data_IF_311099493390
#
_entry.id   IF_311099493390
#
_cell.length_a   1.000
_cell.length_b   1.000
_cell.length_c   1.000
_cell.angle_alpha   90.00
_cell.angle_beta   90.00
_cell.angle_gamma   90.00
#
_symmetry.space_group_name_H-M   'P 1'
#
loop_
_entity.id
_entity.type
_entity.pdbx_description
1 polymer ?
#
# COMPACT_ATOMS: atom_id res chain seq x y z
N UNK A 1 -10.50 -26.63 12.61
CA UNK A 1 -9.44 -26.14 12.23
C UNK A 1 -8.81 -24.66 12.90
N UNK A 2 -7.95 -24.00 13.45
CA UNK A 2 -7.50 -23.49 14.47
C UNK A 2 -7.09 -22.22 13.96
N UNK A 3 -7.61 -21.14 13.88
CA UNK A 3 -7.06 -19.82 13.69
C UNK A 3 -6.06 -18.78 13.74
N UNK A 4 -5.66 -19.57 15.21
CA UNK A 4 -4.57 -18.47 15.47
C UNK A 4 -3.00 -18.87 15.38
N UNK A 5 -2.96 -17.52 14.74
CA UNK A 5 -1.68 -17.48 14.55
C UNK A 5 -0.70 -16.79 13.75
N UNK A 6 -1.64 -15.46 13.72
CA UNK A 6 -1.08 -14.38 12.33
C UNK A 6 -0.35 -13.46 13.83
N UNK A 7 0.31 -13.57 14.64
CA UNK A 7 0.35 -12.49 15.53
C UNK A 7 1.97 -11.98 14.80
N UNK A 8 2.39 -11.35 13.80
CA UNK A 8 3.29 -10.17 13.90
C UNK A 8 2.69 -8.90 14.59
N UNK A 9 3.27 -8.33 15.18
CA UNK A 9 2.84 -7.32 15.66
C UNK A 9 2.57 -5.97 14.93
N UNK A 10 0.75 -6.33 14.90
CA UNK A 10 -0.16 -5.40 14.31
C UNK A 10 0.56 -3.95 14.11
N UNK A 11 1.57 -3.66 13.19
CA UNK A 11 2.16 -2.00 12.76
C UNK A 11 0.41 -1.75 12.83
N UNK A 12 0.99 -0.02 12.88
CA UNK A 12 0.15 1.05 11.92
C UNK A 12 1.10 1.44 11.21
N UNK A 13 1.72 1.32 9.77
CA UNK A 13 2.38 2.17 9.22
C UNK A 13 1.97 3.36 8.72
N UNK A 14 0.87 3.16 8.79
CA UNK A 14 -0.14 4.88 8.30
C UNK A 14 -0.71 5.41 9.08
N UNK A 15 -0.90 5.10 10.63
CA UNK A 15 -1.25 5.49 11.80
C UNK A 15 -2.66 5.00 11.55
N UNK A 16 -3.63 5.48 12.67
CA UNK A 16 -4.87 4.93 12.78
C UNK A 16 -6.14 5.45 11.75
N UNK A 17 -6.50 4.76 11.26
CA UNK A 17 -7.99 5.76 10.29
C UNK A 17 -6.90 6.02 8.94
N UNK A 18 -6.41 5.06 8.41
CA UNK A 18 -5.64 5.37 6.83
C UNK A 18 -7.00 5.68 6.00
N UNK A 19 -6.74 6.84 5.06
CA UNK A 19 -7.22 6.39 3.66
C UNK A 19 -7.35 6.20 2.46
N UNK A 20 -7.79 4.95 1.95
CA UNK A 20 -7.19 3.97 0.66
C UNK A 20 -8.27 4.01 -0.04
N UNK A 21 -7.83 3.14 -1.33
CA UNK A 21 -8.46 2.46 -2.24
C UNK A 21 -7.62 1.25 -3.05
N UNK A 22 -8.46 0.22 -3.66
CA UNK A 22 -7.27 -0.46 -4.43
C UNK A 22 -8.31 -0.22 -5.75
N UNK A 23 -7.72 -0.36 -6.81
CA UNK A 23 -8.40 -0.45 -8.11
C UNK A 23 -7.83 -1.84 -8.64
N UNK A 24 -8.86 -2.00 -9.24
CA UNK A 24 -8.50 -3.26 -10.27
C UNK A 24 -9.20 -2.99 -11.86
N UNK A 25 -8.49 -3.39 -12.60
CA UNK A 25 -8.72 -3.08 -14.31
C UNK A 25 -9.42 -4.55 -14.87
N UNK A 26 -9.84 -4.00 -15.61
CA UNK A 26 -10.25 -5.63 -16.45
C UNK A 26 -8.96 -5.88 -17.62
N UNK A 27 -7.98 -5.13 -17.82
CA UNK A 27 -6.68 -5.18 -18.49
C UNK A 27 -5.78 -5.89 -17.41
N UNK A 28 -5.87 -6.41 -16.24
CA UNK A 28 -5.10 -7.24 -15.21
C UNK A 28 -4.25 -6.41 -14.26
N UNK A 29 -3.93 -5.10 -13.77
CA UNK A 29 -3.75 -4.33 -13.48
C UNK A 29 -4.58 -4.09 -11.88
N UNK A 30 -3.65 -4.07 -10.81
CA UNK A 30 -4.31 -3.51 -9.81
C UNK A 30 -3.49 -2.42 -9.26
N UNK A 31 -3.91 -1.29 -8.77
CA UNK A 31 -3.57 0.02 -8.32
C UNK A 31 -3.89 0.34 -6.66
N UNK A 32 -2.77 0.54 -5.79
CA UNK A 32 -2.90 0.66 -4.43
C UNK A 32 -2.84 2.67 -3.76
N UNK A 33 -3.54 3.34 -3.26
CA UNK A 33 -2.85 4.32 -3.13
C UNK A 33 -3.68 4.21 -1.62
N UNK A 34 -2.55 4.19 -0.65
CA UNK A 34 -3.06 4.56 0.80
C UNK A 34 -2.34 5.89 1.62
N UNK A 35 -3.21 6.66 2.26
CA UNK A 35 -2.37 7.87 3.06
C UNK A 35 -2.87 8.09 4.63
N UNK A 36 -1.91 7.93 5.24
CA UNK A 36 -2.28 8.73 6.90
C UNK A 36 -3.29 9.59 6.80
N UNK A 37 -3.80 9.06 7.52
CA UNK A 37 -5.45 10.05 8.29
C UNK A 37 -4.58 11.98 8.50
N UNK A 38 -5.55 12.52 8.33
CA UNK A 38 -5.82 13.70 8.52
C UNK A 38 -4.76 14.79 8.24
N UNK A 39 -3.70 14.51 6.83
CA UNK A 39 -2.97 15.20 6.08
C UNK A 39 -3.48 16.33 5.52
N UNK A 40 -2.53 17.31 5.50
CA UNK A 40 -2.66 18.54 5.33
C UNK A 40 -1.64 19.18 4.36
N UNK A 41 -1.83 19.92 3.32
CA UNK A 41 -1.00 20.66 2.29
C UNK A 41 0.24 21.03 3.45
N UNK A 42 1.46 20.87 2.52
CA UNK A 42 2.94 21.05 3.00
C UNK A 42 3.22 22.08 2.36
N UNK A 43 3.85 23.05 3.35
CA UNK A 43 4.28 24.30 2.80
C UNK A 43 5.79 24.55 2.99
N UNK A 44 6.39 23.79 3.02
CA UNK A 44 8.10 23.31 3.03
C UNK A 44 8.39 21.88 2.70
N UNK A 45 9.87 21.61 2.20
CA UNK A 45 10.28 20.34 1.88
C UNK A 45 10.11 19.34 2.98
N UNK A 46 10.74 19.89 4.34
CA UNK A 46 10.41 19.17 5.36
C UNK A 46 9.00 18.48 5.48
N UNK A 47 8.07 19.09 5.33
CA UNK A 47 6.07 18.58 5.27
C UNK A 47 6.37 17.69 4.36
N UNK A 48 6.36 18.48 3.40
CA UNK A 48 6.12 17.44 1.79
C UNK A 48 6.98 16.06 1.77
N UNK A 49 8.36 16.13 2.80
CA UNK A 49 8.90 14.51 2.93
C UNK A 49 7.84 13.49 3.92
N UNK A 50 7.30 14.18 4.88
CA UNK A 50 6.49 13.52 5.96
C UNK A 50 5.35 13.05 5.22
N UNK A 51 4.61 14.07 4.36
CA UNK A 51 3.70 13.58 3.27
C UNK A 51 4.18 11.92 2.84
N UNK A 52 5.51 11.91 1.89
CA UNK A 52 5.71 11.13 1.31
C UNK A 52 5.66 9.92 2.19
N UNK A 53 6.87 9.95 3.75
CA UNK A 53 6.02 8.89 4.39
C UNK A 53 5.46 8.11 4.59
N UNK A 54 4.35 9.21 4.48
CA UNK A 54 2.76 8.97 4.77
C UNK A 54 2.09 8.26 3.93
N UNK A 55 2.33 7.91 2.77
CA UNK A 55 2.06 7.72 1.18
C UNK A 55 2.85 6.14 0.90
N UNK A 56 1.54 5.52 0.62
CA UNK A 56 1.79 4.23 -0.36
C UNK A 56 1.14 4.01 -1.19
N UNK A 57 1.79 4.34 -2.25
CA UNK A 57 1.35 3.74 -3.80
C UNK A 57 1.48 2.89 -4.69
N UNK A 58 1.57 2.25 -5.33
CA UNK A 58 2.26 0.81 -6.42
C UNK A 58 1.23 0.55 -7.01
N UNK A 59 1.65 0.37 -8.24
CA UNK A 59 0.76 -0.50 -9.41
C UNK A 59 1.25 -1.85 -9.64
N UNK A 60 0.70 -2.87 -10.39
CA UNK A 60 1.91 -3.66 -10.98
C UNK A 60 0.54 -4.90 -11.72
N UNK A 61 0.84 -5.56 -12.05
CA UNK A 61 -0.17 -6.94 -12.92
C UNK A 61 -0.33 -7.93 -11.58
N UNK A 62 -1.80 -7.77 -11.48
CA UNK A 62 -2.04 -9.23 -10.74
C UNK A 62 -2.61 -10.12 -10.63
N UNK A 63 -2.86 -11.01 -9.87
CA UNK A 63 -3.51 -12.70 -9.72
C UNK A 63 -4.32 -12.65 -8.86
N UNK A 64 -5.50 -13.28 -8.60
CA UNK A 64 -6.11 -14.06 -7.60
C UNK A 64 -6.33 -15.41 -7.62
N UNK A 65 -6.01 -16.38 -6.81
CA UNK A 65 -5.96 -17.74 -6.78
C UNK A 65 -6.68 -18.40 -5.41
N UNK A 66 -7.62 -18.50 -5.53
CA UNK A 66 -9.00 -18.31 -4.15
C UNK A 66 -9.02 -17.68 -3.16
N UNK A 67 -7.88 -17.45 -2.40
CA UNK A 67 -7.82 -16.60 -1.01
C UNK A 67 -6.52 -15.42 -1.70
N UNK A 68 -6.01 -16.13 -2.29
CA UNK A 68 -4.55 -15.31 -2.29
C UNK A 68 -4.44 -14.12 -3.44
N UNK A 69 -3.98 -13.26 -2.93
CA UNK A 69 -3.72 -12.34 -3.79
C UNK A 69 -1.97 -11.89 -4.45
N UNK A 70 -1.68 -11.67 -5.39
CA UNK A 70 -0.23 -11.52 -5.69
C UNK A 70 -0.08 -10.56 -7.03
N UNK A 71 1.10 -9.57 -6.21
CA UNK A 71 1.01 -8.75 -7.51
C UNK A 71 2.55 -8.88 -7.73
N UNK A 72 2.64 -8.38 -9.46
CA UNK A 72 4.26 -8.15 -9.57
C UNK A 72 4.34 -6.48 -9.67
N UNK A 73 4.73 -6.04 -8.68
CA UNK A 73 4.79 -4.32 -8.78
C UNK A 73 6.17 -3.73 -9.64
N UNK A 74 5.35 -2.96 -10.51
CA UNK A 74 6.23 -2.63 -11.53
C UNK A 74 6.31 -0.90 -11.72
N UNK A 75 5.80 0.00 -10.60
CA UNK A 75 5.73 1.08 -10.41
C UNK A 75 5.48 1.26 -9.07
N UNK A 76 6.47 1.80 -8.04
CA UNK A 76 5.87 2.17 -7.05
C UNK A 76 5.95 3.61 -6.53
N UNK A 77 5.80 4.55 -5.61
CA UNK A 77 6.16 5.78 -4.83
C UNK A 77 7.21 5.48 -4.09
N UNK A 78 7.94 4.31 -3.99
CA UNK A 78 9.02 4.05 -2.95
C UNK A 78 9.41 2.59 -3.47
N UNK A 79 11.07 2.31 -4.34
CA UNK A 79 11.44 1.42 -5.21
C UNK A 79 11.76 0.76 -4.32
N UNK A 80 11.64 0.84 -2.91
CA UNK A 80 11.70 -0.38 -2.19
C UNK A 80 11.13 -2.06 -2.48
N UNK A 81 9.81 -1.26 -2.66
CA UNK A 81 8.49 -2.14 -2.77
C UNK A 81 8.04 -2.71 -4.08
N UNK A 82 9.12 -2.12 -5.48
CA UNK A 82 9.14 -2.40 -6.28
C UNK A 82 9.56 -4.04 -6.73
N UNK A 83 8.67 -5.25 -7.12
CA UNK A 83 9.35 -6.24 -7.98
C UNK A 83 8.19 -7.46 -7.22
N UNK A 84 8.28 -8.53 -6.84
CA UNK A 84 7.22 -9.44 -6.02
C UNK A 84 7.22 -9.16 -4.83
N UNK A 85 5.73 -8.93 -4.37
CA UNK A 85 4.99 -8.38 -2.93
C UNK A 85 3.97 -9.74 -2.96
N UNK A 86 4.57 -10.97 -2.03
CA UNK A 86 3.71 -11.96 -1.81
C UNK A 86 2.82 -11.60 -0.05
#
# INVERSE_FOLDING_TARGET
MDHSNCRGDATEPFGPNPKGRALFTPDGFAAFMIVGANRKPATNDEEAAVLLRSLLVYTGKFTIDGDKFTTKVDISGNELLTGWIR
#
